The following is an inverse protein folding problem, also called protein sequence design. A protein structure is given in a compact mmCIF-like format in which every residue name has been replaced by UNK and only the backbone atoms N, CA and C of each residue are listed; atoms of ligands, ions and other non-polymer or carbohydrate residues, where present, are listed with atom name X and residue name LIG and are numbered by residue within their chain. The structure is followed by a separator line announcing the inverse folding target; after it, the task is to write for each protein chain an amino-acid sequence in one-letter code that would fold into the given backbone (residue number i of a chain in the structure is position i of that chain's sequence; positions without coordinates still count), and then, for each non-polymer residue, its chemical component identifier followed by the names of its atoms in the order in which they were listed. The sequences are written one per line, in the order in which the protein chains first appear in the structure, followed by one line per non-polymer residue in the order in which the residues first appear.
data_IF_607763112555
#
_entry.id   IF_607763112555
#
_cell.length_a   1.000
_cell.length_b   1.000
_cell.length_c   1.000
_cell.angle_alpha   90.00
_cell.angle_beta   90.00
_cell.angle_gamma   90.00
#
_symmetry.space_group_name_H-M   'P 1'
#
loop_
_entity.id
_entity.type
_entity.pdbx_description
1 polymer ?
#
# COMPACT_ATOMS: atom_id res chain seq x y z
N UNK A 1 16.33 20.53 7.84
CA UNK A 1 15.37 20.95 7.03
C UNK A 1 13.93 21.83 7.55
N UNK A 2 13.71 22.71 6.91
CA UNK A 2 12.23 23.83 7.15
C UNK A 2 11.27 23.67 6.14
N UNK A 3 11.56 23.54 5.03
CA UNK A 3 10.24 23.04 3.77
C UNK A 3 10.26 22.08 3.14
N UNK A 4 8.91 21.64 2.81
CA UNK A 4 9.31 20.17 2.08
C UNK A 4 7.49 20.60 1.34
N UNK A 5 7.95 20.45 0.00
CA UNK A 5 6.72 20.57 -1.16
C UNK A 5 6.75 18.64 -1.75
N UNK A 6 5.27 18.62 -1.20
CA UNK A 6 4.70 17.18 -1.89
C UNK A 6 3.65 17.65 -3.09
N UNK A 7 3.73 16.96 -3.65
CA UNK A 7 3.36 17.06 -5.35
C UNK A 7 2.65 15.66 -5.32
N UNK A 8 0.93 15.78 -5.35
CA UNK A 8 -0.08 14.38 -5.64
C UNK A 8 -0.86 14.60 -6.60
N UNK A 9 -1.87 13.79 -6.90
CA UNK A 9 -2.87 14.00 -8.34
C UNK A 9 -4.00 14.36 -7.34
N UNK A 10 -4.37 14.04 -6.47
CA UNK A 10 -5.78 14.13 -5.97
C UNK A 10 -6.15 15.48 -4.70
N UNK A 11 -6.87 16.12 -4.77
CA UNK A 11 -6.59 16.50 -3.14
C UNK A 11 -8.13 15.72 -2.50
N UNK A 12 -7.83 15.20 -1.59
CA UNK A 12 -8.24 13.92 -0.87
C UNK A 12 -7.97 12.44 -0.67
N UNK A 13 -8.36 11.94 -0.55
CA UNK A 13 -7.72 10.34 0.24
C UNK A 13 -8.75 8.95 -1.13
N UNK A 14 -7.73 8.66 -1.80
CA UNK A 14 -8.20 7.83 -2.88
C UNK A 14 -8.10 6.27 -2.34
N UNK A 15 -6.64 6.27 -1.52
CA UNK A 15 -5.98 5.17 -1.42
C UNK A 15 -4.74 4.92 -0.66
N UNK A 16 -3.94 4.33 -0.35
CA UNK A 16 -2.87 3.93 0.22
C UNK A 16 -1.91 5.13 0.41
N UNK A 17 -1.68 5.48 -1.15
CA UNK A 17 -0.47 6.76 -1.39
C UNK A 17 -1.06 7.91 -0.76
N UNK A 18 -2.40 8.46 -0.70
CA UNK A 18 -2.62 9.83 0.14
C UNK A 18 -2.81 9.56 1.44
N UNK A 19 -3.25 8.06 1.88
CA UNK A 19 -3.13 8.06 3.37
C UNK A 19 -1.65 8.32 3.57
N UNK A 20 -0.44 7.55 3.41
CA UNK A 20 1.41 7.79 3.57
C UNK A 20 1.32 9.49 3.39
N UNK A 21 1.10 9.58 2.31
CA UNK A 21 1.52 11.25 2.27
C UNK A 21 0.32 12.30 3.45
N UNK A 22 -0.43 11.98 3.78
CA UNK A 22 -1.50 12.28 5.04
C UNK A 22 -0.35 12.31 6.36
N UNK A 23 -0.03 11.02 6.55
CA UNK A 23 0.16 10.49 7.86
C UNK A 23 1.89 11.25 7.83
N UNK A 24 2.92 11.21 6.63
CA UNK A 24 3.85 11.60 6.60
C UNK A 24 4.20 12.46 6.69
N UNK A 25 3.03 13.63 6.46
CA UNK A 25 2.84 15.15 6.26
C UNK A 25 2.86 15.74 8.02
N UNK A 26 1.82 14.87 8.64
CA UNK A 26 1.66 15.30 10.18
C UNK A 26 2.92 14.76 10.82
N UNK A 27 3.56 13.47 10.43
CA UNK A 27 4.47 13.19 11.41
C UNK A 27 5.54 14.50 11.00
N UNK A 28 6.05 14.90 9.61
CA UNK A 28 7.12 16.20 9.85
C UNK A 28 6.73 17.34 10.27
N UNK A 29 5.42 17.61 10.36
CA UNK A 29 5.19 19.08 10.97
C UNK A 29 5.48 18.88 12.59
N UNK A 30 5.25 17.84 13.23
CA UNK A 30 4.89 17.52 14.34
C UNK A 30 6.21 17.75 14.42
N UNK A 31 7.33 17.63 14.16
CA UNK A 31 8.89 18.13 14.10
C UNK A 31 8.96 19.58 13.69
N UNK A 32 7.97 20.66 13.08
CA UNK A 32 8.57 21.65 13.26
C UNK A 32 8.76 21.73 11.75
N UNK A 33 8.27 20.89 10.74
CA UNK A 33 8.56 21.15 9.17
C UNK A 33 7.37 21.56 8.63
N UNK A 34 7.63 22.48 7.67
CA UNK A 34 6.08 23.30 7.22
C UNK A 34 6.34 22.25 5.59
N UNK A 35 5.19 21.44 5.49
CA UNK A 35 4.58 21.01 4.82
C UNK A 35 4.00 21.50 4.06
N UNK A 36 3.69 21.37 2.48
CA UNK A 36 3.18 22.21 1.81
C UNK A 36 2.55 20.95 0.75
N UNK A 37 1.72 20.95 0.29
CA UNK A 37 0.77 20.40 -0.96
C UNK A 37 0.40 20.94 -2.20
N UNK A 38 0.89 20.66 -3.51
CA UNK A 38 0.59 20.58 -4.77
C UNK A 38 0.07 19.87 -5.60
N UNK A 39 -1.50 19.75 -6.07
CA UNK A 39 -2.53 18.99 -6.81
C UNK A 39 -2.73 19.31 -7.84
N UNK A 40 -3.10 18.38 -8.88
CA UNK A 40 -3.64 18.86 -10.34
C UNK A 40 -4.88 19.21 -10.74
N UNK A 41 -5.59 19.28 -9.07
CA UNK A 41 -6.78 19.80 -9.15
C UNK A 41 -8.11 18.66 -9.60
N UNK A 42 -7.72 17.42 -9.07
CA UNK A 42 -8.88 16.49 -8.81
C UNK A 42 -9.07 16.52 -7.30
N UNK A 43 -10.60 16.24 -7.37
CA UNK A 43 -11.10 16.14 -5.80
C UNK A 43 -11.55 14.49 -5.23
N UNK A 44 -11.30 14.10 -4.18
CA UNK A 44 -11.32 12.87 -3.59
C UNK A 44 -11.85 12.75 -2.49
N UNK A 45 -12.27 11.60 -1.88
CA UNK A 45 -12.92 11.31 -0.51
C UNK A 45 -11.87 12.35 0.65
N UNK A 46 -12.57 12.80 1.33
CA UNK A 46 -11.95 13.61 2.62
C UNK A 46 -11.03 15.20 2.45
N UNK A 47 -11.65 15.63 1.32
CA UNK A 47 -10.68 16.42 1.05
C UNK A 47 -10.07 17.58 2.53
N UNK A 48 -10.94 18.15 2.97
CA UNK A 48 -10.71 18.74 4.24
C UNK A 48 -9.79 17.74 5.33
N UNK A 49 -10.04 16.96 5.58
CA UNK A 49 -8.87 15.89 7.00
C UNK A 49 -8.01 15.98 6.06
N UNK A 50 -7.67 15.78 4.78
CA UNK A 50 -6.56 15.62 3.96
C UNK A 50 -5.93 16.99 3.72
N UNK A 51 -6.57 18.07 3.43
CA UNK A 51 -6.02 19.38 3.37
C UNK A 51 -5.28 19.73 4.96
N UNK A 52 -6.08 19.56 5.60
CA UNK A 52 -5.44 19.95 7.02
C UNK A 52 -4.45 19.34 7.47
N UNK A 53 -2.95 18.38 7.16
CA UNK A 53 -2.08 17.51 7.56
C UNK A 53 -1.33 18.75 6.78
N UNK A 54 -1.67 19.92 6.10
CA UNK A 54 -0.80 20.58 5.50
C UNK A 54 -0.64 21.83 5.87
N UNK A 55 0.50 22.80 5.76
CA UNK A 55 0.65 24.16 5.90
C UNK A 55 0.24 25.12 4.84
N UNK A 56 -0.02 24.57 3.70
CA UNK A 56 -0.39 25.46 2.57
C UNK A 56 -0.47 24.21 1.21
N UNK A 57 -1.81 24.42 0.55
CA UNK A 57 -2.38 23.65 -0.17
C UNK A 57 -2.85 24.37 -1.78
N UNK A 58 -2.60 24.20 -2.51
CA UNK A 58 -2.75 24.85 -3.81
C UNK A 58 -3.10 24.10 -4.83
N UNK A 59 -2.98 24.51 -6.41
CA UNK A 59 -2.66 23.74 -7.62
C UNK A 59 -1.96 23.74 -8.01
N UNK A 60 -1.14 23.27 -8.57
CA UNK A 60 0.65 22.57 -9.29
C UNK A 60 0.98 23.94 -9.71
N UNK A 61 -0.14 24.62 -10.74
CA UNK A 61 -0.14 25.69 -11.42
C UNK A 61 0.16 27.14 -10.76
N UNK A 62 -0.09 27.07 -9.32
CA UNK A 62 0.02 28.18 -8.81
C UNK A 62 0.74 27.98 -7.62
N UNK A 63 1.53 27.08 -7.43
CA UNK A 63 2.33 26.67 -6.41
C UNK A 63 4.11 27.15 -6.28
N UNK A 64 4.18 28.20 -7.81
CA UNK A 64 5.73 28.44 -8.37
C UNK A 64 6.33 28.91 -7.12
N UNK A 65 5.77 30.11 -6.23
CA UNK A 65 6.39 30.12 -4.76
C UNK A 65 7.06 29.11 -3.72
N UNK A 66 6.25 28.45 -3.44
CA UNK A 66 6.43 27.11 -2.67
C UNK A 66 7.73 26.22 -3.39
N UNK A 67 7.39 25.90 -4.87
CA UNK A 67 8.30 25.36 -5.19
C UNK A 67 10.16 26.34 -4.91
N UNK A 68 10.04 27.24 -5.47
CA UNK A 68 11.21 28.00 -4.78
C UNK A 68 11.49 27.94 -3.73
N UNK A 69 11.08 28.09 -2.51
CA UNK A 69 11.49 28.11 -1.12
C UNK A 69 11.58 26.59 -0.49
N UNK A 70 11.32 25.43 -1.61
CA UNK A 70 11.76 24.47 -0.56
C UNK A 70 12.41 23.78 -1.06
N UNK A 71 13.03 23.60 -0.08
CA UNK A 71 14.23 22.42 0.52
C UNK A 71 14.38 21.15 -0.03
N UNK A 72 13.05 20.39 0.12
CA UNK A 72 12.63 19.35 -0.99
C UNK A 72 11.22 19.44 -1.52
N UNK A 73 11.24 18.64 -2.55
CA UNK A 73 10.03 18.23 -2.99
C UNK A 73 9.93 17.06 -3.63
N UNK A 74 8.91 16.32 -3.07
CA UNK A 74 8.51 15.01 -3.37
C UNK A 74 7.12 14.54 -4.06
N UNK A 75 7.58 14.24 -5.39
CA UNK A 75 6.62 13.97 -6.39
C UNK A 75 6.01 12.40 -6.34
N UNK A 76 4.92 12.65 -5.43
CA UNK A 76 3.71 11.14 -5.13
C UNK A 76 3.04 10.94 -6.59
N UNK A 77 3.40 11.58 -7.48
CA UNK A 77 2.51 11.37 -8.89
C UNK A 77 3.08 11.39 -10.28
N UNK A 78 2.61 10.99 -11.23
CA UNK A 78 3.05 10.95 -12.48
C UNK A 78 3.17 12.20 -13.37
N UNK A 79 3.76 13.56 -13.52
CA UNK A 79 3.58 14.88 -13.89
C UNK A 79 4.08 14.39 -15.59
N UNK A 80 3.07 15.17 -16.12
CA UNK A 80 4.14 15.69 -17.93
C UNK A 80 5.26 16.25 -17.99
N UNK A 81 5.86 16.23 -18.87
CA UNK A 81 7.87 16.39 -18.90
C UNK A 81 7.75 17.62 -19.00
N UNK A 82 6.90 18.64 -19.67
CA UNK A 82 7.01 20.03 -19.27
C UNK A 82 6.99 20.41 -17.89
N UNK A 83 6.09 19.77 -16.99
CA UNK A 83 5.88 19.95 -15.38
C UNK A 83 7.14 20.10 -15.10
N UNK A 84 7.61 18.85 -15.17
CA UNK A 84 8.87 18.30 -14.38
C UNK A 84 10.03 19.64 -14.63
N UNK A 85 10.18 19.87 -15.89
CA UNK A 85 11.24 20.85 -16.05
C UNK A 85 10.59 22.47 -15.33
N UNK A 86 10.10 22.72 -14.26
CA UNK A 86 9.38 23.70 -13.27
C UNK A 86 10.18 22.87 -12.05
N UNK A 87 10.41 21.72 -11.89
CA UNK A 87 11.08 21.93 -10.40
C UNK A 87 11.87 21.70 -10.20
N UNK A 88 12.93 22.61 -9.16
CA UNK A 88 14.21 22.80 -8.50
C UNK A 88 15.15 21.51 -8.86
N UNK A 89 15.95 21.66 -9.36
CA UNK A 89 16.95 20.66 -9.67
C UNK A 89 17.41 20.63 -8.44
N UNK A 90 18.32 19.10 -8.00
CA UNK A 90 19.06 18.49 -6.99
C UNK A 90 18.57 18.12 -5.86
N UNK A 91 17.18 19.02 -5.86
CA UNK A 91 16.24 18.55 -4.75
C UNK A 91 14.96 18.32 -4.93
N UNK A 92 14.52 17.14 -5.83
CA UNK A 92 13.41 16.64 -6.37
C UNK A 92 13.45 15.17 -6.42
N UNK A 93 12.80 14.80 -5.79
CA UNK A 93 12.74 12.99 -5.61
C UNK A 93 11.13 12.41 -6.36
N UNK A 94 11.38 11.44 -7.00
CA UNK A 94 10.36 11.19 -7.34
C UNK A 94 9.50 10.24 -6.50
N UNK A 95 8.80 9.79 -5.71
CA UNK A 95 8.38 8.40 -5.00
C UNK A 95 7.57 7.66 -5.57
N UNK A 96 7.98 6.74 -6.28
CA UNK A 96 7.49 5.13 -6.99
C UNK A 96 6.44 4.72 -5.73
N UNK A 97 5.37 4.78 -5.40
CA UNK A 97 4.08 4.06 -5.15
C UNK A 97 3.77 2.66 -5.55
N UNK A 98 4.14 2.93 -6.77
CA UNK A 98 3.22 1.58 -7.55
C UNK A 98 3.94 1.77 -9.06
N UNK A 99 3.64 0.84 -10.08
CA UNK A 99 3.98 0.26 -11.51
C UNK A 99 4.04 1.37 -12.61
N UNK A 100 3.05 2.40 -12.73
CA UNK A 100 2.57 3.44 -13.70
C UNK A 100 4.01 4.09 -14.27
N UNK A 101 4.96 4.28 -13.44
CA UNK A 101 5.90 4.69 -14.49
C UNK A 101 6.98 3.97 -15.49
N UNK A 102 6.95 2.94 -15.14
CA UNK A 102 7.04 1.91 -15.81
C UNK A 102 6.37 0.51 -16.46
N UNK A 103 4.72 0.34 -16.48
CA UNK A 103 4.02 -0.35 -16.39
C UNK A 103 2.57 0.05 -17.01
N UNK A 104 2.25 0.14 -18.39
CA UNK A 104 1.11 0.71 -18.37
C UNK A 104 0.32 0.54 -18.64
N UNK A 105 0.12 -1.59 -17.59
CA UNK A 105 -0.98 -1.57 -17.09
C UNK A 105 -1.08 -1.75 -15.60
N UNK A 106 -0.37 -0.85 -15.37
CA UNK A 106 -0.15 -0.25 -13.61
C UNK A 106 0.11 -1.63 -12.20
N UNK A 107 0.08 -2.90 -12.99
CA UNK A 107 0.11 -3.97 -12.21
C UNK A 107 1.19 -4.42 -12.22
N UNK A 108 2.22 -4.96 -13.43
CA UNK A 108 3.22 -5.48 -13.38
C UNK A 108 2.88 -7.22 -13.48
N UNK A 109 1.69 -7.17 -13.88
CA UNK A 109 1.18 -8.42 -13.90
C UNK A 109 1.07 -8.51 -15.69
N UNK A 110 0.62 -9.95 -16.45
CA UNK A 110 0.81 -9.61 -17.97
C UNK A 110 -1.04 -10.13 -18.41
N UNK A 111 -1.48 -9.87 -19.39
CA UNK A 111 -2.77 -10.23 -19.24
C UNK A 111 -3.44 -11.74 -19.68
N UNK A 112 -2.27 -12.31 -20.84
CA UNK A 112 -1.74 -13.71 -20.81
C UNK A 112 -1.43 -14.75 -20.52
N UNK A 113 -1.89 -15.61 -19.85
CA UNK A 113 -1.30 -16.93 -18.76
C UNK A 113 -0.92 -16.18 -17.14
N UNK A 114 -1.89 -14.81 -17.05
CA UNK A 114 -2.21 -14.65 -15.62
C UNK A 114 -0.87 -14.50 -15.00
N UNK A 115 0.52 -14.20 -15.26
CA UNK A 115 1.52 -14.48 -14.60
C UNK A 115 1.91 -12.79 -14.16
N UNK A 116 2.92 -12.93 -13.56
CA UNK A 116 4.08 -11.74 -12.61
C UNK A 116 4.63 -11.20 -14.19
N UNK A 117 4.85 -10.05 -14.36
CA UNK A 117 6.23 -9.53 -15.08
C UNK A 117 7.08 -9.37 -14.46
N UNK A 118 8.42 -9.83 -14.74
CA UNK A 118 9.92 -9.39 -14.18
C UNK A 118 10.34 -8.76 -15.38
N UNK A 119 9.95 -8.33 -16.25
CA UNK A 119 10.98 -7.35 -17.85
C UNK A 119 11.02 -5.97 -16.97
N UNK A 120 11.96 -5.06 -17.92
CA UNK A 120 12.00 -4.04 -17.51
C UNK A 120 10.87 -3.54 -19.12
N UNK A 121 10.45 -2.40 -18.73
CA UNK A 121 9.81 -1.81 -19.81
C UNK A 121 10.04 -1.83 -21.36
N UNK A 122 9.54 -2.66 -22.34
CA UNK A 122 10.05 -2.52 -23.57
C UNK A 122 8.89 -1.74 -24.32
N UNK A 123 9.17 -0.63 -25.01
CA UNK A 123 8.06 -0.08 -25.94
C UNK A 123 7.37 -1.07 -27.10
N UNK A 124 7.34 -1.97 -27.72
CA UNK A 124 6.40 -2.76 -27.94
C UNK A 124 6.15 -3.54 -27.72
N UNK A 125 6.69 -4.48 -27.05
CA UNK A 125 6.23 -5.56 -25.66
C UNK A 125 5.08 -5.02 -24.93
N UNK A 126 5.32 -3.77 -24.21
CA UNK A 126 4.95 -3.36 -23.45
C UNK A 126 3.34 -2.87 -24.13
N UNK A 127 3.40 -2.32 -25.51
CA UNK A 127 1.97 -2.29 -26.37
C UNK A 127 1.14 -3.45 -26.49
N UNK A 128 1.86 -4.38 -26.92
CA UNK A 128 0.77 -5.52 -27.08
C UNK A 128 0.89 -6.03 -25.73
N UNK A 129 1.25 -5.92 -24.25
CA UNK A 129 0.50 -6.40 -23.41
C UNK A 129 -0.50 -5.51 -22.92
N UNK A 130 -0.17 -4.54 -23.06
CA UNK A 130 -1.56 -3.72 -22.86
C UNK A 130 -2.71 -3.48 -23.73
N UNK A 131 -2.89 -4.49 -25.00
CA UNK A 131 -3.56 -3.97 -26.46
C UNK A 131 -3.62 -2.60 -26.36
N UNK A 132 -2.75 -1.96 -26.71
CA UNK A 132 -2.74 -0.55 -27.23
C UNK A 132 -3.35 0.05 -26.30
N UNK A 133 -3.56 -0.28 -25.02
CA UNK A 133 -4.39 0.47 -23.86
C UNK A 133 -3.17 1.59 -22.98
N UNK A 134 -3.85 2.61 -22.37
CA UNK A 134 -2.58 3.56 -21.72
C UNK A 134 -1.60 4.50 -22.52
N UNK A 135 -1.05 5.14 -21.77
CA UNK A 135 -0.37 5.98 -22.18
C UNK A 135 1.20 5.33 -22.31
N UNK A 136 1.60 6.38 -22.93
CA UNK A 136 3.43 5.58 -22.33
C UNK A 136 3.53 6.49 -21.23
N UNK A 137 4.19 5.87 -20.30
CA UNK A 137 4.79 6.54 -19.24
C UNK A 137 5.91 7.41 -19.86
N UNK A 138 6.43 8.67 -19.10
CA UNK A 138 7.51 8.71 -19.07
C UNK A 138 8.65 8.54 -19.00
N UNK A 139 8.96 7.56 -18.91
CA UNK A 139 9.73 6.54 -18.37
C UNK A 139 11.51 7.43 -18.28
N UNK A 140 11.88 8.19 -19.47
CA UNK A 140 13.02 8.38 -20.01
C UNK A 140 13.21 9.73 -18.78
N UNK A 141 12.44 10.92 -18.53
CA UNK A 141 12.49 12.24 -18.06
C UNK A 141 12.26 11.77 -16.49
N UNK A 142 12.10 10.51 -16.32
CA UNK A 142 12.27 10.35 -14.37
C UNK A 142 13.38 9.29 -14.51
N UNK A 143 14.21 8.82 -15.59
CA UNK A 143 15.41 8.32 -14.15
C UNK A 143 16.65 9.48 -14.33
N UNK A 144 16.50 10.17 -14.54
CA UNK A 144 16.93 11.39 -14.05
C UNK A 144 16.88 12.10 -12.44
N UNK A 145 15.67 12.15 -12.10
CA UNK A 145 15.45 12.24 -10.85
C UNK A 145 15.41 11.36 -9.76
N UNK A 146 16.47 11.22 -8.44
CA UNK A 146 16.57 10.60 -7.98
C UNK A 146 15.44 9.92 -7.54
N UNK A 147 14.92 8.76 -7.01
CA UNK A 147 13.56 8.08 -6.76
C UNK A 147 13.51 7.23 -5.55
N UNK A 148 12.30 7.63 -5.16
CA UNK A 148 12.12 7.01 -3.67
C UNK A 148 11.15 5.74 -3.52
N UNK A 149 11.59 4.69 -2.82
CA UNK A 149 10.66 3.94 -2.98
C UNK A 149 10.56 2.87 -1.42
N UNK A 150 9.15 2.23 -0.90
CA UNK A 150 9.09 1.80 0.45
C UNK A 150 9.66 0.59 0.28
N UNK A 151 10.31 -0.41 -0.63
CA UNK A 151 10.56 -2.10 -0.59
C UNK A 151 11.86 -1.59 -1.44
N UNK A 152 12.70 -3.51 -1.26
CA UNK A 152 13.54 -3.65 -2.05
C UNK A 152 12.92 -4.10 -3.54
N UNK A 153 11.83 -5.06 -3.37
CA UNK A 153 10.99 -5.44 -4.67
C UNK A 153 10.46 -3.88 -5.73
N UNK A 154 10.32 -2.80 -5.06
CA UNK A 154 10.41 -1.09 -6.05
C UNK A 154 11.85 -1.03 -6.19
N UNK A 155 12.58 -1.39 -5.61
CA UNK A 155 14.00 -0.54 -5.87
C UNK A 155 14.59 -1.43 -6.78
N UNK A 156 14.88 -2.92 -6.93
CA UNK A 156 15.22 -3.46 -8.12
C UNK A 156 14.69 -3.36 -9.56
N UNK A 157 13.15 -3.52 -9.31
CA UNK A 157 12.26 -3.21 -10.72
C UNK A 157 12.35 -1.69 -11.55
N UNK A 158 12.83 -0.71 -10.25
CA UNK A 158 13.24 0.61 -10.93
C UNK A 158 14.62 1.28 -11.09
N UNK A 159 15.63 -0.07 -10.98
CA UNK A 159 16.91 -0.31 -10.97
C UNK A 159 16.52 -0.80 -12.16
N UNK A 160 16.16 -1.96 -12.57
CA UNK A 160 16.06 -2.51 -14.22
C UNK A 160 15.20 -1.81 -14.75
N UNK A 161 14.58 -0.87 -14.79
CA UNK A 161 14.26 0.13 -15.72
C UNK A 161 14.61 1.45 -15.76
N UNK A 162 16.46 1.04 -15.51
CA UNK A 162 16.97 2.48 -15.31
C UNK A 162 17.50 3.55 -14.91
N UNK A 163 16.56 3.47 -13.62
CA UNK A 163 17.01 4.71 -12.69
C UNK A 163 18.00 4.48 -12.10
N UNK A 164 18.72 5.53 -12.07
CA UNK A 164 20.30 5.66 -11.61
C UNK A 164 20.34 5.63 -10.22
N UNK A 165 19.69 6.59 -9.72
CA UNK A 165 19.57 6.33 -7.95
C UNK A 165 18.33 5.82 -7.53
N UNK A 166 18.37 5.30 -6.65
CA UNK A 166 16.98 4.58 -6.13
C UNK A 166 17.30 4.30 -4.88
N UNK A 167 16.40 5.16 -3.63
CA UNK A 167 16.47 5.16 -2.13
C UNK A 167 15.42 4.38 -1.53
N UNK A 168 15.63 3.52 -0.69
CA UNK A 168 14.17 2.99 0.03
C UNK A 168 14.60 3.83 1.09
N UNK A 169 13.37 4.11 1.20
CA UNK A 169 12.72 4.64 2.92
C UNK A 169 12.08 3.69 3.18
N UNK A 170 11.99 3.81 4.83
CA UNK A 170 11.15 2.74 5.78
C UNK A 170 9.64 3.05 5.55
N UNK A 171 8.71 2.48 5.41
CA UNK A 171 7.62 2.86 5.92
C UNK A 171 7.31 2.61 7.35
N UNK A 172 6.57 3.09 7.86
CA UNK A 172 6.18 3.68 9.12
C UNK A 172 4.82 3.27 10.09
N UNK A 173 4.53 3.06 10.97
CA UNK A 173 3.20 2.84 11.54
C UNK A 173 3.72 3.19 12.80
N UNK A 174 2.66 3.52 13.59
CA UNK A 174 2.63 3.65 15.22
C UNK A 174 2.35 2.65 15.75
N UNK A 175 2.27 1.40 16.61
CA UNK A 175 1.83 0.05 17.17
C UNK A 175 0.86 1.15 17.96
N UNK A 176 0.02 0.32 18.11
CA UNK A 176 -1.48 0.46 18.92
C UNK A 176 -0.89 -0.06 19.83
N UNK A 177 -1.22 0.31 21.46
CA UNK A 177 -0.57 -0.04 22.91
C UNK A 177 -1.78 -0.92 23.27
N UNK A 178 -2.88 -1.01 22.78
CA UNK A 178 -4.38 -2.08 23.37
C UNK A 178 -3.94 -3.60 22.94
N UNK A 179 -3.27 -4.37 23.89
CA UNK A 179 -3.80 -6.18 23.44
C UNK A 179 -4.69 -6.46 22.82
N UNK A 180 -5.05 -7.06 21.71
CA UNK A 180 -5.50 -7.77 21.22
C UNK A 180 -5.61 -8.75 21.82
N UNK A 181 -7.28 -8.63 22.33
CA UNK A 181 -7.91 -10.12 22.84
C UNK A 181 -8.60 -10.94 21.54
N UNK A 182 -7.82 -12.01 21.40
CA UNK A 182 -8.47 -13.44 20.59
C UNK A 182 -9.25 -13.75 21.99
N UNK A 183 -10.71 -14.47 21.18
CA UNK A 183 -11.60 -14.93 21.88
C UNK A 183 -11.72 -16.56 21.59
N UNK A 184 -11.18 -17.58 22.65
CA UNK A 184 -11.35 -18.75 22.41
C UNK A 184 -12.34 -19.47 22.40
N UNK A 185 -12.41 -20.56 21.75
CA UNK A 185 -14.17 -21.27 21.01
C UNK A 185 -14.99 -20.45 20.44
N UNK A 186 -14.80 -19.25 20.08
CA UNK A 186 -15.69 -18.47 19.32
C UNK A 186 -14.93 -18.85 17.45
N UNK A 187 -16.03 -18.07 16.72
CA UNK A 187 -15.39 -18.20 15.12
C UNK A 187 -14.24 -17.15 14.81
N UNK A 188 -13.46 -17.68 14.33
CA UNK A 188 -12.22 -16.74 13.99
C UNK A 188 -12.43 -15.97 12.70
N UNK A 189 -12.53 -14.25 13.54
CA UNK A 189 -12.96 -13.16 12.92
C UNK A 189 -11.53 -12.74 11.31
N UNK A 190 -11.73 -13.00 10.42
CA UNK A 190 -11.01 -12.54 9.22
C UNK A 190 -11.43 -11.60 9.11
N UNK A 191 -10.51 -9.92 8.52
CA UNK A 191 -10.84 -9.06 7.79
C UNK A 191 -9.84 -9.02 6.83
N UNK A 192 -10.42 -8.23 5.48
CA UNK A 192 -10.37 -8.60 4.32
C UNK A 192 -10.35 -6.96 3.83
N UNK A 193 -9.01 -5.86 3.83
CA UNK A 193 -9.30 -4.97 3.00
C UNK A 193 -8.59 -4.06 2.38
N UNK A 194 -9.31 -3.39 0.82
CA UNK A 194 -8.65 -2.84 0.38
C UNK A 194 -9.83 -2.29 -0.93
N UNK A 195 -8.89 -1.68 -2.13
CA UNK A 195 -10.19 -1.42 -3.29
C UNK A 195 -10.83 -3.01 -3.87
N UNK A 196 -11.81 -2.97 -4.42
CA UNK A 196 -12.35 -4.24 -4.52
C UNK A 196 -12.49 -4.64 -6.29
N UNK A 197 -11.23 -4.65 -6.34
CA UNK A 197 -10.51 -5.10 -7.84
C UNK A 197 -9.73 -6.56 -8.09
N UNK A 198 -9.46 -6.54 -9.36
CA UNK A 198 -9.63 -8.09 -9.55
C UNK A 198 -7.75 -8.12 -8.63
N UNK A 199 -7.22 -7.16 -8.80
CA UNK A 199 -5.93 -7.31 -8.37
C UNK A 199 -5.38 -7.21 -7.04
N UNK A 200 -6.53 -7.24 -6.61
CA UNK A 200 -6.61 -7.38 -4.65
C UNK A 200 -7.01 -8.93 -4.21
N UNK A 201 -7.51 -9.68 -5.48
CA UNK A 201 -7.57 -10.71 -5.24
C UNK A 201 -8.43 -11.56 -3.92
N UNK A 202 -9.85 -10.65 -3.42
CA UNK A 202 -10.91 -10.74 -2.94
C UNK A 202 -11.70 -12.68 -3.16
N UNK A 203 -11.67 -12.27 -4.65
CA UNK A 203 -12.54 -13.38 -5.25
C UNK A 203 -11.64 -15.17 -4.67
N UNK A 204 -10.24 -14.61 -5.09
CA UNK A 204 -9.70 -15.88 -4.24
C UNK A 204 -9.87 -16.38 -2.84
N UNK A 205 -10.01 -15.28 -1.78
CA UNK A 205 -10.46 -15.42 -0.27
C UNK A 205 -11.80 -16.06 -0.40
N UNK A 206 -12.76 -15.67 -1.36
CA UNK A 206 -13.47 -15.97 -0.93
C UNK A 206 -14.14 -17.82 -1.63
N UNK A 207 -13.35 -17.78 -3.00
CA UNK A 207 -12.53 -19.34 -3.37
C UNK A 207 -11.98 -20.34 -2.45
N UNK A 208 -11.62 -19.73 -1.38
CA UNK A 208 -10.73 -20.51 -0.63
C UNK A 208 -11.82 -20.57 0.79
N UNK A 209 -12.68 -19.77 1.35
CA UNK A 209 -13.78 -19.92 2.45
C UNK A 209 -14.58 -21.07 1.85
N UNK A 210 -15.40 -20.94 0.63
CA UNK A 210 -15.87 -22.12 0.58
C UNK A 210 -15.12 -23.75 0.91
N UNK A 211 -13.73 -24.06 1.18
CA UNK A 211 -13.43 -25.09 0.75
C UNK A 211 -13.11 -24.84 2.45
N UNK A 212 -12.77 -24.00 3.30
CA UNK A 212 -13.33 -24.34 4.64
C UNK A 212 -13.90 -24.56 5.63
N UNK A 213 -13.88 -25.75 6.70
CA UNK A 213 -15.06 -25.84 7.10
C UNK A 213 -14.72 -25.84 8.50
N UNK A 214 -14.28 -24.79 9.28
CA UNK A 214 -14.38 -24.50 10.63
C UNK A 214 -15.51 -22.88 10.65
N UNK A 215 -15.42 -22.72 11.72
CA UNK A 215 -15.69 -21.49 12.18
C UNK A 215 -15.16 -20.25 11.96
N UNK A 216 -15.58 -19.60 10.97
CA UNK A 216 -15.26 -18.34 10.96
C UNK A 216 -16.12 -17.14 10.46
N UNK A 217 -15.84 -15.81 10.71
CA UNK A 217 -16.77 -14.82 9.95
C UNK A 217 -15.56 -13.99 9.09
N UNK A 218 -15.85 -13.73 7.97
CA UNK A 218 -15.11 -13.20 7.27
C UNK A 218 -15.77 -11.69 6.50
N UNK A 219 -15.01 -10.39 7.40
CA UNK A 219 -15.39 -9.03 6.57
C UNK A 219 -15.26 -8.56 5.62
N UNK A 220 -15.43 -7.92 5.11
CA UNK A 220 -14.45 -7.27 3.89
C UNK A 220 -14.96 -5.89 3.37
N UNK A 221 -13.47 -5.07 4.03
CA UNK A 221 -13.79 -3.85 3.71
C UNK A 221 -13.38 -3.24 2.52
N UNK A 222 -14.07 -2.43 1.98
CA UNK A 222 -13.36 -1.40 0.89
C UNK A 222 -14.89 -1.46 -0.34
N UNK A 223 -14.52 -0.57 -1.58
CA UNK A 223 -15.38 -0.60 -2.48
C UNK A 223 -14.62 -0.97 -3.70
N UNK A 224 -14.98 -0.79 -5.20
CA UNK A 224 -14.47 -0.95 -6.36
C UNK A 224 -15.72 -1.82 -7.48
N UNK A 225 -15.45 -1.54 -8.69
CA UNK A 225 -15.93 -2.14 -9.77
C UNK A 225 -15.92 -3.60 -9.63
N UNK A 226 -15.47 -4.29 -8.75
CA UNK A 226 -15.60 -5.96 -8.64
C UNK A 226 -16.42 -6.25 -7.78
N UNK A 227 -17.13 -5.19 -6.99
CA UNK A 227 -18.08 -5.55 -5.87
C UNK A 227 -19.17 -6.39 -6.16
N UNK A 228 -20.12 -5.87 -7.44
CA UNK A 228 -21.71 -6.82 -7.13
C UNK A 228 -21.02 -8.65 -7.97
N UNK A 229 -19.63 -8.30 -8.14
CA UNK A 229 -19.39 -9.93 -8.78
C UNK A 229 -19.20 -10.34 -7.28
N UNK A 230 -18.43 -10.27 -6.71
CA UNK A 230 -17.48 -10.58 -5.16
C UNK A 230 -19.38 -11.14 -4.77
N UNK A 231 -19.82 -9.92 -4.40
CA UNK A 231 -21.20 -10.77 -3.62
C UNK A 231 -22.03 -11.81 -4.41
N UNK A 232 -22.26 -11.83 -5.79
CA UNK A 232 -23.09 -13.02 -6.54
C UNK A 232 -22.14 -13.95 -6.12
N UNK A 233 -20.90 -14.16 -5.98
CA UNK A 233 -19.92 -14.92 -6.27
C UNK A 233 -20.01 -15.75 -4.78
N UNK A 234 -20.05 -14.89 -3.30
CA UNK A 234 -20.62 -15.13 -2.06
C UNK A 234 -22.10 -15.95 -2.15
N UNK A 235 -22.85 -15.28 -2.47
CA UNK A 235 -24.04 -16.26 -2.89
C UNK A 235 -24.48 -17.63 -3.80
N UNK A 236 -23.53 -17.65 -4.95
CA UNK A 236 -23.35 -18.76 -5.73
C UNK A 236 -23.34 -19.82 -4.49
N UNK A 237 -22.05 -19.44 -3.65
CA UNK A 237 -21.12 -20.27 -2.40
C UNK A 237 -22.32 -20.34 -1.14
N UNK A 238 -23.05 -20.26 -1.04
CA UNK A 238 -24.05 -19.82 0.15
C UNK A 238 -22.65 -19.51 1.25
N UNK A 239 -22.38 -18.53 1.02
CA UNK A 239 -21.44 -17.78 2.31
C UNK A 239 -22.07 -16.71 2.82
N UNK A 240 -23.36 -16.39 2.82
CA UNK A 240 -23.59 -15.57 3.39
C UNK A 240 -24.03 -15.29 5.13
N UNK A 241 -23.63 -16.36 5.47
CA UNK A 241 -23.97 -16.21 7.26
C UNK A 241 -22.15 -16.18 7.63
N UNK A 242 -21.25 -16.48 6.53
CA UNK A 242 -19.93 -16.22 6.65
C UNK A 242 -19.16 -14.67 6.20
N UNK A 243 -19.80 -14.50 5.35
CA UNK A 243 -18.91 -13.14 5.08
C UNK A 243 -20.11 -11.71 4.80
N UNK A 244 -19.22 -10.63 4.91
CA UNK A 244 -20.28 -9.66 5.40
C UNK A 244 -19.61 -8.64 4.25
N UNK A 245 -20.15 -7.50 3.14
CA UNK A 245 -19.43 -6.23 2.48
C UNK A 245 -19.71 -5.35 3.53
N UNK A 246 -18.60 -4.70 4.15
CA UNK A 246 -19.28 -3.68 4.99
C UNK A 246 -18.73 -2.51 4.36
N UNK A 247 -18.05 -2.01 2.59
CA UNK A 247 -18.03 -0.94 1.98
C UNK A 247 -17.13 -0.14 2.52
N UNK A 248 -16.73 0.92 2.09
CA UNK A 248 -15.16 1.85 2.28
C UNK A 248 -15.50 2.49 3.64
N UNK A 249 -14.45 2.43 4.44
CA UNK A 249 -14.71 2.63 5.80
C UNK A 249 -13.33 4.03 5.54
N UNK A 250 -13.69 4.74 6.18
CA UNK A 250 -13.03 6.30 5.91
C UNK A 250 -12.00 5.72 7.63
N UNK A 251 -12.48 5.66 8.54
CA UNK A 251 -11.82 4.91 9.81
C UNK A 251 -11.76 3.78 9.84
N UNK A 252 -10.58 3.08 9.63
CA UNK A 252 -10.51 1.28 9.44
C UNK A 252 -10.09 0.89 11.05
N UNK A 253 -9.89 1.92 12.06
CA UNK A 253 -9.59 1.52 13.58
C UNK A 253 -10.15 0.37 14.12
N UNK A 254 -11.77 0.71 13.89
CA UNK A 254 -12.51 -0.30 14.39
C UNK A 254 -12.98 -1.92 13.86
N UNK A 255 -11.95 -1.94 12.33
CA UNK A 255 -12.10 -3.00 11.73
C UNK A 255 -10.94 -3.60 12.29
N UNK A 256 -9.87 -3.50 12.92
CA UNK A 256 -8.91 -4.20 13.52
C UNK A 256 -9.24 -4.25 14.25
N UNK A 257 -9.74 -3.44 15.86
CA UNK A 257 -10.56 -3.82 16.86
C UNK A 257 -11.36 -5.16 16.56
N UNK A 258 -12.18 -5.50 15.76
CA UNK A 258 -12.88 -6.80 15.30
C UNK A 258 -12.71 -7.99 14.72
N UNK A 259 -11.20 -8.04 14.42
CA UNK A 259 -10.58 -9.19 13.72
C UNK A 259 -10.02 -9.59 14.09
N UNK A 260 -9.49 -10.80 13.91
CA UNK A 260 -8.36 -11.84 15.11
C UNK A 260 -6.82 -11.87 13.93
N UNK A 261 -7.66 -12.03 12.88
CA UNK A 261 -6.97 -11.98 11.16
C UNK A 261 -6.93 -11.26 9.95
N UNK A 262 -5.98 -10.63 9.55
CA UNK A 262 -6.16 -10.14 8.24
C UNK A 262 -5.24 -11.08 7.24
N UNK A 263 -6.21 -11.33 6.05
CA UNK A 263 -6.04 -12.14 5.07
C UNK A 263 -6.27 -10.98 3.92
N UNK A 264 -4.83 -10.78 3.30
CA UNK A 264 -4.36 -10.26 2.20
C UNK A 264 -3.94 -11.49 0.99
N UNK A 265 -4.66 -11.27 0.24
CA UNK A 265 -4.96 -12.68 -1.10
C UNK A 265 -4.60 -11.68 -2.50
N UNK A 266 -3.45 -10.77 -1.74
CA UNK A 266 -2.68 -10.32 -3.53
C UNK A 266 -2.92 -10.78 -4.47
N UNK A 267 -2.89 -10.36 -5.84
CA UNK A 267 -2.90 -11.19 -7.12
C UNK A 267 -2.01 -11.19 -7.87
N UNK A 268 -1.44 -9.25 -7.99
CA UNK A 268 -0.93 -8.75 -8.52
C UNK A 268 0.74 -8.54 -7.56
N UNK A 269 1.72 -8.01 -8.31
CA UNK A 269 2.74 -7.64 -7.60
C UNK A 269 2.60 -6.38 -6.75
N UNK A 270 2.42 -6.47 -5.29
CA UNK A 270 2.22 -5.12 -4.44
C UNK A 270 3.60 -4.65 -4.37
N UNK A 271 3.48 -3.23 -4.22
CA UNK A 271 4.52 -2.18 -3.98
C UNK A 271 5.18 -2.68 -2.82
N UNK A 272 4.37 -2.63 -1.53
CA UNK A 272 4.62 -2.64 -0.56
C UNK A 272 3.59 -3.50 0.13
N UNK A 273 2.56 -3.09 -0.21
CA UNK A 273 0.94 -3.19 0.90
C UNK A 273 0.72 -2.75 2.27
N UNK A 274 0.90 -1.25 2.67
CA UNK A 274 0.77 -0.37 3.53
C UNK A 274 -0.09 -0.58 4.62
N UNK A 275 -1.64 -1.58 4.09
CA UNK A 275 -2.33 -1.99 4.84
C UNK A 275 -2.18 -3.79 5.44
N UNK A 276 -1.20 -4.38 5.40
CA UNK A 276 -0.72 -5.08 5.92
C UNK A 276 0.43 -4.35 7.34
N UNK A 277 0.87 -3.71 7.28
CA UNK A 277 1.78 -3.12 8.22
C UNK A 277 0.78 -2.70 9.14
N UNK A 278 -0.25 -2.26 8.56
CA UNK A 278 -1.33 -1.02 9.43
C UNK A 278 -1.91 -2.80 10.54
N UNK A 279 -2.09 -4.19 9.55
CA UNK A 279 -2.89 -4.83 10.37
C UNK A 279 -1.45 -4.93 11.50
N UNK A 280 -0.50 -5.32 11.18
CA UNK A 280 0.93 -5.23 12.11
C UNK A 280 0.74 -4.86 13.67
N UNK A 281 0.51 -3.06 12.71
CA UNK A 281 0.91 -1.68 14.39
C UNK A 281 -0.93 -2.34 15.54
N UNK A 282 -1.68 -2.59 14.44
CA UNK A 282 -2.77 -3.27 15.68
C UNK A 282 -2.52 -4.66 16.28
N UNK A 283 -1.31 -5.42 16.57
CA UNK A 283 -1.15 -6.37 16.60
C UNK A 283 -1.89 -7.71 16.34
N UNK A 284 -2.54 -7.42 14.69
CA UNK A 284 -3.43 -8.10 14.02
C UNK A 284 -2.54 -9.25 13.29
N UNK A 285 -2.25 -10.71 12.85
CA UNK A 285 -1.28 -11.47 12.12
C UNK A 285 -1.90 -11.22 10.76
N UNK A 286 -0.83 -11.63 9.98
CA UNK A 286 -1.42 -11.60 8.32
C UNK A 286 -0.94 -12.78 8.31
N UNK A 287 -2.28 -13.10 7.30
CA UNK A 287 -1.91 -14.39 5.81
C UNK A 287 -1.93 -13.42 4.58
N UNK A 288 -0.60 -13.92 4.12
CA UNK A 288 -0.97 -12.86 2.47
C UNK A 288 -0.51 -13.63 1.42
N UNK A 289 -0.54 -13.92 0.47
CA UNK A 289 0.31 -14.40 -1.23
C UNK A 289 1.60 -13.61 -0.80
N UNK A 290 2.50 -14.71 -0.87
CA UNK A 290 3.95 -14.14 -1.30
C UNK A 290 3.99 -13.20 -2.69
N UNK A 291 3.55 -12.01 -2.92
CA UNK A 291 4.01 -10.96 -3.91
C UNK A 291 4.58 -10.05 -3.83
N UNK A 292 5.58 -9.67 -4.47
CA UNK A 292 6.11 -8.23 -4.59
C UNK A 292 7.18 -7.71 -3.05
N UNK A 293 6.61 -6.52 -2.67
CA UNK A 293 7.06 -5.97 -0.96
C UNK A 293 6.60 -6.77 -0.35
N UNK A 294 5.39 -7.82 -0.25
CA UNK A 294 4.93 -8.34 0.87
C UNK A 294 6.03 -8.84 1.79
N UNK A 295 7.06 -9.18 1.68
CA UNK A 295 8.23 -9.85 2.32
C UNK A 295 9.02 -8.64 2.98
N UNK A 296 8.44 -7.09 2.78
CA UNK A 296 9.44 -6.30 3.59
C UNK A 296 8.95 -6.30 5.28
N UNK A 297 7.76 -7.07 5.30
CA UNK A 297 6.84 -6.83 6.50
C UNK A 297 6.34 -7.82 6.53
N UNK A 298 5.99 -8.96 6.25
CA UNK A 298 5.49 -10.24 6.77
C UNK A 298 6.83 -11.51 6.91
N UNK A 299 6.76 -11.58 8.19
CA UNK A 299 7.81 -12.63 8.13
C UNK A 299 7.12 -14.33 8.33
N UNK A 300 6.94 -15.47 7.77
CA UNK A 300 6.44 -15.94 7.78
C UNK A 300 6.76 -17.20 9.26
N UNK A 301 5.70 -17.36 9.62
CA UNK A 301 5.42 -18.00 10.94
C UNK A 301 6.02 -17.20 12.31
N UNK A 302 5.91 -15.97 12.04
CA UNK A 302 6.83 -14.91 12.63
C UNK A 302 5.43 -14.46 13.30
N UNK A 303 5.29 -13.19 12.32
CA UNK A 303 3.85 -12.31 12.96
C UNK A 303 2.83 -12.55 11.52
N UNK A 304 3.21 -13.97 10.87
CA UNK A 304 2.03 -14.17 10.07
C UNK A 304 2.20 -15.28 9.44
N UNK A 305 1.48 -15.80 8.13
CA UNK A 305 1.98 -16.65 7.20
C UNK A 305 1.75 -16.14 5.84
N UNK A 306 3.34 -16.51 4.89
CA UNK A 306 3.33 -15.97 3.53
C UNK A 306 3.20 -17.48 2.60
N UNK A 307 2.06 -16.81 1.89
CA UNK A 307 1.72 -18.69 1.28
C UNK A 307 1.71 -18.34 -0.62
N UNK A 308 2.25 -18.94 -0.59
CA UNK A 308 2.33 -19.56 -2.41
C UNK A 308 1.11 -18.80 -2.84
N UNK A 309 0.38 -17.95 -4.42
CA UNK A 309 -0.61 -17.59 -4.82
C UNK A 309 -1.03 -19.15 -5.19
N UNK A 310 -2.37 -19.10 -4.66
CA UNK A 310 -3.21 -20.11 -4.92
C UNK A 310 -3.13 -21.14 -4.39
N UNK A 311 -2.43 -21.23 -3.30
CA UNK A 311 -2.24 -22.63 -2.47
C UNK A 311 -3.72 -22.62 -1.33
N UNK A 312 -4.48 -22.51 -1.88
CA UNK A 312 -5.55 -22.81 -0.68
C UNK A 312 -5.73 -24.06 0.23
N UNK A 313 -4.82 -25.11 -0.06
CA UNK A 313 -5.14 -26.62 0.77
C UNK A 313 -4.15 -25.59 2.12
N UNK A 314 -2.91 -25.06 1.98
CA UNK A 314 -2.09 -24.59 3.00
C UNK A 314 -3.13 -23.09 3.99
N UNK A 315 -3.48 -22.63 2.88
CA UNK A 315 -4.49 -21.72 3.71
C UNK A 315 -5.57 -22.46 4.57
N UNK A 316 -6.22 -23.03 3.95
CA UNK A 316 -7.64 -24.03 5.02
C UNK A 316 -6.91 -24.61 6.32
N UNK A 317 -5.59 -25.48 6.00
CA UNK A 317 -4.89 -25.98 7.09
C UNK A 317 -4.41 -24.91 8.38
N UNK A 318 -3.98 -23.76 7.78
CA UNK A 318 -3.41 -22.76 8.66
C UNK A 318 -4.78 -21.93 9.09
N UNK A 319 -5.93 -21.54 8.70
CA UNK A 319 -6.72 -21.17 9.16
C UNK A 319 -7.78 -22.09 10.51
N UNK A 320 -7.72 -23.52 9.97
CA UNK A 320 -7.90 -24.55 10.73
C UNK A 320 -7.29 -24.41 12.15
N UNK A 321 -6.16 -24.45 11.83
CA UNK A 321 -4.94 -24.53 13.17
C UNK A 321 -4.91 -23.01 14.06
N UNK A 322 -5.28 -22.04 13.68
CA UNK A 322 -5.35 -20.75 14.37
C UNK A 322 -6.81 -20.81 14.66
N UNK A 323 -7.75 -21.14 14.38
CA UNK A 323 -9.57 -21.38 14.62
C UNK A 323 -8.81 -21.77 16.32
N UNK A 324 -8.21 -22.75 16.18
CA UNK A 324 -8.12 -24.03 17.63
C UNK A 324 -7.19 -23.79 18.60
N UNK A 325 -6.83 -22.64 17.98
CA UNK A 325 -5.38 -22.42 19.09
C UNK A 325 -5.09 -20.67 18.85
N UNK A 326 -6.05 -20.21 20.03
CA UNK A 326 -5.50 -19.03 20.26
C UNK A 326 -4.69 -18.41 21.34
N UNK A 327 -3.55 -19.02 21.67
CA UNK A 327 -2.27 -18.89 21.97
C UNK A 327 -1.30 -18.77 20.83
N UNK A 328 -1.52 -19.30 19.62
CA UNK A 328 -0.58 -18.87 18.69
C UNK A 328 -1.16 -17.87 17.72
N UNK A 329 -2.48 -17.59 17.64
CA UNK A 329 -2.93 -15.54 17.67
C UNK A 329 -2.60 -14.96 18.21
N UNK A 330 -2.22 -15.04 19.60
CA UNK A 330 -1.85 -14.14 20.67
C UNK A 330 -0.47 -13.57 20.12
N UNK A 331 0.62 -14.93 19.95
CA UNK A 331 1.47 -15.18 19.81
C UNK A 331 2.44 -14.44 18.48
N UNK A 332 1.42 -14.72 17.46
CA UNK A 332 1.78 -13.99 16.34
C UNK A 332 1.12 -12.59 16.01
N UNK A 333 0.48 -12.04 16.63
CA UNK A 333 0.20 -10.80 16.90
C UNK A 333 1.24 -9.73 17.92
N UNK A 334 1.47 -10.45 19.11
CA UNK A 334 2.81 -9.87 19.57
C UNK A 334 3.94 -9.94 18.69
N UNK A 335 4.03 -10.59 18.23
CA UNK A 335 5.24 -10.33 16.93
C UNK A 335 5.29 -9.13 16.13
N UNK A 336 3.92 -9.53 15.83
CA UNK A 336 3.36 -8.62 14.77
C UNK A 336 3.62 -7.07 15.57
N UNK A 337 3.43 -6.59 17.01
CA UNK A 337 3.87 -5.33 17.24
C UNK A 337 5.19 -5.11 17.68
N UNK A 338 6.12 -6.18 17.61
CA UNK A 338 7.60 -6.35 17.87
C UNK A 338 8.11 -5.58 16.29
N UNK A 339 7.67 -6.77 15.13
CA UNK A 339 8.17 -6.06 14.14
C UNK A 339 7.80 -4.70 13.79
N UNK A 340 6.76 -4.19 13.77
CA UNK A 340 6.50 -2.95 13.65
C UNK A 340 7.31 -1.96 14.30
N UNK A 341 7.74 -2.01 15.78
CA UNK A 341 8.41 -0.76 16.43
C UNK A 341 9.81 -1.30 16.18
N UNK A 342 10.37 -2.08 16.13
CA UNK A 342 11.68 -2.35 15.97
C UNK A 342 12.08 -1.69 14.42
N UNK A 343 11.26 -2.39 13.02
CA UNK A 343 11.76 -2.12 11.68
C UNK A 343 10.91 -1.27 10.79
N UNK A 344 9.70 -0.52 11.75
CA UNK A 344 8.94 0.28 10.92
C UNK A 344 8.39 1.52 11.69
N UNK A 345 9.42 2.03 12.75
CA UNK A 345 9.26 3.26 13.29
C UNK A 345 8.75 4.28 12.63
N UNK A 346 8.38 5.32 13.22
CA UNK A 346 8.14 6.59 12.84
C UNK A 346 9.99 7.39 12.92
N UNK A 347 10.18 7.25 14.20
CA UNK A 347 11.84 7.65 14.29
C UNK A 347 12.57 7.19 12.92
N UNK A 348 12.93 6.17 12.72
CA UNK A 348 13.63 5.84 11.63
C UNK A 348 13.26 6.56 10.21
N UNK A 349 11.97 6.13 10.05
CA UNK A 349 12.11 7.38 9.22
C UNK A 349 12.15 8.93 9.42
N UNK A 350 12.23 9.57 9.64
CA UNK A 350 12.31 11.00 9.98
C UNK A 350 14.06 11.13 9.91
N UNK A 351 14.62 10.15 10.52
CA UNK A 351 16.12 10.11 10.28
C UNK A 351 16.57 9.68 9.15
N UNK A 352 15.75 8.90 8.18
CA UNK A 352 16.41 8.37 6.66
C UNK A 352 15.83 10.19 5.80
N UNK A 353 14.84 10.57 6.59
CA UNK A 353 13.81 11.52 5.60
C UNK A 353 14.89 12.24 5.37
N UNK A 354 15.04 13.12 6.61
CA UNK A 354 16.26 14.21 7.14
C UNK A 354 17.43 13.96 6.04
N UNK A 355 18.17 13.15 6.23
CA UNK A 355 19.14 12.71 5.79
C UNK A 355 19.17 13.18 3.83
N UNK A 356 17.97 12.80 3.48
CA UNK A 356 17.82 13.58 2.04
C UNK A 356 17.79 14.78 1.50
N UNK A 357 17.25 16.04 2.78
CA UNK A 357 18.27 16.78 2.54
C UNK A 357 19.40 17.24 2.74
N UNK A 358 20.18 16.63 3.76
CA UNK A 358 21.44 16.76 3.93
C UNK A 358 22.37 16.13 2.74
N UNK A 359 22.22 15.07 2.24
CA UNK A 359 22.72 14.49 1.28
C UNK A 359 22.83 15.30 -0.15
N UNK A 360 22.36 15.87 -0.42
CA UNK A 360 22.08 16.92 -1.40
C UNK A 360 22.54 18.31 -1.68
N UNK A 361 23.53 18.75 -0.61
CA UNK A 361 24.12 19.77 -0.52
C UNK A 361 25.30 19.47 -0.96
#
# INVERSE_FOLDING_TARGET
MKNVVYIGRYLGIVGGIERYMLRSAQLLRDQGVCVSYLHSGETARDELRFAAAFDAVCRFTDGAELLRRAELVVLHTILPVEQLKLLPRGRSFFFAHDHNIYCRRHHYYTPFGRRNCHRASEPLRCFFCSLGRGATPPLAAYRELPALVLSEFMRENLLRNGFRQVIKLPAFSRPVQKEHKFMKNSSLRILSMGQLIRGKGVDLLIDLLRKVDVPLDCTIAGDGRDRAMLERRVHRYRLEERVRFIGWQNDPERCWEACDLFFFPIRWQEPFGLVGLEALAHGVPVIAFDRGGVREWLRDTVNGYALLPGDAGRAAEILSALQSDPEQLARLGKNALKTVKNEFSEQGFLEKFAALAEGWK
#
